data_IF_355573304023
#
_entry.id   IF_355573304023
#
_cell.length_a   1.000
_cell.length_b   1.000
_cell.length_c   1.000
_cell.angle_alpha   90.00
_cell.angle_beta   90.00
_cell.angle_gamma   90.00
#
_symmetry.space_group_name_H-M   'P 1'
#
loop_
_entity.id
_entity.type
_entity.pdbx_description
1 polymer ?
#
# COMPACT_ATOMS: atom_id res chain seq x y z
N UNK A 1 1.28 0.19 -16.80
CA UNK A 1 2.21 0.67 -15.45
C UNK A 1 0.80 1.64 -14.39
N UNK A 2 1.26 0.67 -13.13
CA UNK A 2 -0.04 1.17 -11.86
C UNK A 2 0.50 1.71 -10.77
N UNK A 3 -0.19 2.90 -10.13
CA UNK A 3 0.29 3.84 -9.51
C UNK A 3 -0.59 4.07 -8.75
N UNK A 4 -0.11 4.45 -7.22
CA UNK A 4 -0.69 4.87 -6.07
C UNK A 4 0.09 5.78 -5.36
N UNK A 5 -0.05 7.06 -4.81
CA UNK A 5 -0.11 8.34 -4.47
C UNK A 5 0.72 7.86 -2.87
N UNK A 6 2.21 8.66 -2.85
CA UNK A 6 2.34 9.15 -1.69
C UNK A 6 2.03 10.29 -1.03
N UNK A 7 2.25 10.58 -0.01
CA UNK A 7 2.20 12.16 0.76
C UNK A 7 2.78 13.02 -0.18
N UNK A 8 3.39 12.83 -0.13
CA UNK A 8 4.27 13.70 -0.62
C UNK A 8 3.71 14.20 -2.28
N UNK A 9 3.53 13.24 -2.62
CA UNK A 9 2.52 12.99 -4.45
C UNK A 9 1.01 14.24 -4.51
N UNK A 10 0.69 14.54 -3.03
CA UNK A 10 -0.24 15.14 -3.15
C UNK A 10 0.00 16.78 -2.12
N UNK A 11 1.00 17.04 -1.68
CA UNK A 11 0.86 18.09 -0.94
C UNK A 11 1.24 19.62 -1.57
N UNK A 12 0.40 19.45 -3.00
CA UNK A 12 0.86 20.64 -4.01
C UNK A 12 -1.01 21.39 -3.60
N UNK A 13 -0.51 22.73 -3.54
CA UNK A 13 -1.85 23.24 -3.20
C UNK A 13 -3.44 23.03 -4.33
N UNK A 14 -2.99 21.86 -5.30
CA UNK A 14 -3.86 21.65 -5.78
C UNK A 14 -4.79 20.16 -5.20
N UNK A 15 -3.61 19.84 -4.23
CA UNK A 15 -4.26 18.38 -3.75
C UNK A 15 -4.33 17.71 -4.54
N UNK A 16 -3.16 17.52 -5.30
CA UNK A 16 -2.72 16.20 -6.09
C UNK A 16 -3.42 16.25 -7.54
N UNK A 17 -3.72 17.39 -7.71
CA UNK A 17 -4.26 17.30 -9.05
C UNK A 17 -3.04 17.19 -10.43
N UNK A 18 -1.96 17.61 -10.07
CA UNK A 18 -0.70 16.88 -10.88
C UNK A 18 -0.72 15.89 -11.22
N UNK A 19 -0.72 14.92 -10.25
CA UNK A 19 -0.23 13.68 -9.91
C UNK A 19 -1.93 12.96 -10.53
N UNK A 20 -3.07 13.77 -10.55
CA UNK A 20 -4.22 12.76 -11.23
C UNK A 20 -4.03 12.97 -12.51
N UNK A 21 -3.19 14.66 -13.47
CA UNK A 21 -3.29 14.85 -14.74
C UNK A 21 -2.26 13.74 -15.17
N UNK A 22 -1.22 13.23 -14.57
CA UNK A 22 -0.27 12.61 -15.05
C UNK A 22 -0.56 10.98 -14.95
N UNK A 23 -1.07 10.10 -13.89
CA UNK A 23 -1.21 8.91 -13.50
C UNK A 23 -2.72 8.47 -13.37
N UNK A 24 -3.80 9.60 -13.23
CA UNK A 24 -5.23 9.24 -12.76
C UNK A 24 -5.99 9.11 -14.01
N UNK A 25 -5.47 8.68 -15.01
CA UNK A 25 -6.43 8.95 -16.34
C UNK A 25 -7.56 7.76 -16.36
N UNK A 26 -7.30 6.99 -15.74
CA UNK A 26 -8.47 5.69 -15.14
C UNK A 26 -8.99 5.60 -13.92
N UNK A 27 -8.71 6.81 -13.28
CA UNK A 27 -8.79 6.71 -11.52
C UNK A 27 -9.69 7.24 -11.45
N UNK A 28 -10.46 6.97 -10.24
CA UNK A 28 -12.37 7.36 -9.76
C UNK A 28 -11.58 8.92 -8.34
N UNK A 29 -12.19 9.65 -7.95
CA UNK A 29 -11.81 10.38 -7.15
C UNK A 29 -10.35 11.02 -7.14
N UNK A 30 -9.84 10.78 -5.71
CA UNK A 30 -8.75 11.51 -5.59
C UNK A 30 -7.49 10.11 -6.16
N UNK A 31 -7.72 9.33 -6.89
CA UNK A 31 -6.77 8.41 -7.67
C UNK A 31 -7.09 7.05 -7.32
N UNK A 32 -8.21 6.96 -6.80
CA UNK A 32 -8.33 5.37 -6.71
C UNK A 32 -8.91 4.23 -7.68
N UNK A 33 -9.03 3.23 -8.09
CA UNK A 33 -9.15 2.44 -9.51
C UNK A 33 -9.10 0.58 -9.12
N UNK A 34 -9.69 0.19 -9.86
CA UNK A 34 -9.33 -1.27 -10.20
C UNK A 34 -9.19 -1.42 -11.27
N UNK A 35 -8.88 -2.92 -11.70
CA UNK A 35 -8.62 -4.03 -12.92
C UNK A 35 -8.29 -5.53 -12.48
N UNK A 36 -8.67 -5.63 -13.52
CA UNK A 36 -8.40 -7.08 -13.89
C UNK A 36 -7.19 -7.73 -14.46
N UNK A 37 -6.06 -8.72 -14.57
CA UNK A 37 -5.49 -9.08 -14.68
C UNK A 37 -4.94 -10.75 -14.90
N UNK A 38 -4.85 -11.72 -15.32
CA UNK A 38 -4.26 -12.79 -15.32
C UNK A 38 -5.72 -13.86 -14.32
N UNK A 39 -6.72 -13.61 -14.02
CA UNK A 39 -7.38 -13.90 -12.97
C UNK A 39 -7.78 -13.48 -12.01
N UNK A 40 -7.08 -12.31 -11.61
CA UNK A 40 -6.58 -11.56 -10.26
C UNK A 40 -7.25 -10.38 -10.21
N UNK A 41 -8.20 -9.65 -9.15
CA UNK A 41 -8.36 -7.93 -9.06
C UNK A 41 -7.47 -7.86 -8.31
N UNK A 42 -6.77 -6.35 -8.97
CA UNK A 42 -6.29 -5.46 -8.36
C UNK A 42 -6.96 -4.42 -7.76
N UNK A 43 -6.54 -3.76 -7.09
CA UNK A 43 -7.29 -2.84 -6.38
C UNK A 43 -6.28 -1.79 -6.32
N UNK A 44 -6.00 -0.32 -6.71
CA UNK A 44 -5.94 0.51 -6.06
C UNK A 44 -6.01 1.62 -5.52
N UNK A 45 -5.40 1.56 -4.09
CA UNK A 45 -6.26 2.74 -3.24
C UNK A 45 -5.52 3.56 -2.44
N UNK A 46 -6.05 5.03 -2.32
CA UNK A 46 -5.40 6.30 -1.79
C UNK A 46 -5.93 6.40 -0.36
N UNK A 47 -5.01 6.69 0.10
CA UNK A 47 -4.91 6.98 1.75
C UNK A 47 -4.05 7.97 2.45
N UNK A 48 -3.81 9.00 1.21
CA UNK A 48 -2.86 9.96 1.91
C UNK A 48 -3.24 11.59 1.82
N UNK A 49 -4.77 11.59 1.52
CA UNK A 49 -5.34 12.56 0.94
C UNK A 49 -6.09 13.64 2.39
N UNK A 50 -5.05 14.97 2.49
CA UNK A 50 -5.59 15.53 3.42
C UNK A 50 -4.86 14.84 4.79
N UNK A 51 -3.71 14.26 4.23
CA UNK A 51 -2.85 13.68 5.61
C UNK A 51 -2.05 14.73 6.17
N UNK A 52 -2.45 14.75 7.77
CA UNK A 52 -1.94 15.73 8.51
C UNK A 52 -0.22 14.89 8.93
N UNK A 53 0.98 15.68 9.07
CA UNK A 53 1.87 15.21 9.90
C UNK A 53 1.78 14.86 11.12
N UNK A 54 2.38 13.27 10.64
CA UNK A 54 2.53 11.85 12.15
C UNK A 54 0.82 11.62 12.26
N UNK A 55 0.25 12.03 11.07
CA UNK A 55 -1.16 11.36 11.20
C UNK A 55 -1.20 10.11 10.36
N UNK A 56 -2.33 9.42 11.11
CA UNK A 56 -2.71 8.07 10.31
C UNK A 56 -3.32 8.33 8.82
N UNK A 57 -3.07 7.29 7.71
CA UNK A 57 -3.64 7.35 6.63
C UNK A 57 -5.58 7.16 6.58
N UNK A 58 -6.22 7.70 5.97
CA UNK A 58 -7.34 7.21 5.49
C UNK A 58 -8.19 6.75 4.00
N UNK A 59 -8.93 6.51 4.19
CA UNK A 59 -9.42 5.93 2.91
C UNK A 59 -10.89 7.34 2.52
N UNK A 60 -11.73 7.33 3.63
CA UNK A 60 -12.48 8.32 3.20
C UNK A 60 -13.92 7.25 2.91
N UNK A 61 -14.94 8.08 2.71
CA UNK A 61 -16.50 7.14 3.15
C UNK A 61 -16.33 6.93 1.46
N UNK A 62 -16.27 7.71 0.28
CA UNK A 62 -16.86 7.95 -0.73
C UNK A 62 -15.71 6.47 -1.67
N UNK A 63 -14.73 6.41 -1.11
CA UNK A 63 -13.72 5.75 -1.34
C UNK A 63 -14.10 3.67 -0.79
N UNK A 64 -14.36 3.88 0.42
CA UNK A 64 -14.84 2.68 0.83
C UNK A 64 -16.21 2.04 0.41
N UNK A 65 -17.27 3.04 -0.05
CA UNK A 65 -18.51 2.48 -0.58
C UNK A 65 -18.04 2.21 -1.73
N UNK A 66 -17.37 3.04 -2.85
CA UNK A 66 -16.79 2.28 -3.75
C UNK A 66 -16.28 0.83 -3.61
N UNK A 67 -14.97 0.93 -2.75
CA UNK A 67 -14.58 -0.51 -2.61
C UNK A 67 -15.47 -1.70 -2.43
N UNK A 68 -16.66 -1.26 -1.31
CA UNK A 68 -17.82 -2.29 -0.73
C UNK A 68 -18.16 -2.87 -2.48
N UNK A 69 -18.67 -1.47 -3.62
CA UNK A 69 -19.36 -2.18 -4.52
C UNK A 69 -18.24 -2.62 -5.28
N UNK A 70 -17.03 -2.09 -5.66
CA UNK A 70 -16.46 -3.12 -6.60
C UNK A 70 -16.20 -4.10 -6.41
N UNK A 71 -16.28 -4.93 -5.10
CA UNK A 71 -15.88 -6.52 -4.79
C UNK A 71 -17.72 -7.30 -4.55
N UNK A 72 -18.38 -6.50 -4.42
CA UNK A 72 -19.71 -7.05 -3.95
C UNK A 72 -20.26 -8.55 -4.52
N UNK A 73 -19.82 -8.13 -5.90
CA UNK A 73 -20.60 -9.06 -6.79
C UNK A 73 -19.37 -10.24 -7.21
N UNK A 74 -18.06 -10.16 -7.06
CA UNK A 74 -16.74 -10.83 -7.31
C UNK A 74 -17.40 -12.38 -6.52
N UNK A 75 -16.52 -13.75 -7.32
CA UNK A 75 -16.66 -14.84 -6.64
C UNK A 75 -15.24 -14.91 -5.25
N UNK A 76 -16.16 -15.28 -4.49
CA UNK A 76 -15.37 -15.19 -3.23
C UNK A 76 -13.61 -16.29 -3.42
N UNK A 77 -13.59 -16.77 -4.85
CA UNK A 77 -12.61 -18.06 -5.63
C UNK A 77 -11.81 -16.48 -5.82
N UNK A 78 -12.26 -15.54 -6.25
CA UNK A 78 -11.28 -14.27 -7.16
C UNK A 78 -10.36 -13.94 -6.80
N UNK A 79 -8.87 -14.25 -6.44
CA UNK A 79 -7.35 -13.57 -5.66
C UNK A 79 -7.89 -12.20 -5.45
N UNK A 80 -7.61 -11.62 -4.25
CA UNK A 80 -7.85 -10.00 -4.70
C UNK A 80 -6.31 -9.40 -4.41
N UNK A 81 -5.60 -8.43 -4.95
CA UNK A 81 -4.72 -7.82 -4.76
C UNK A 81 -4.77 -6.39 -4.30
N UNK A 82 -4.62 -5.78 -2.96
CA UNK A 82 -4.99 -4.57 -2.65
C UNK A 82 -3.56 -3.48 -2.47
N UNK A 83 -3.29 -2.87 -3.10
CA UNK A 83 -1.99 -1.99 -3.11
C UNK A 83 -2.13 -0.37 -2.56
N UNK A 84 -1.80 0.24 -1.56
CA UNK A 84 -1.97 1.44 -1.43
C UNK A 84 -0.52 1.80 -0.82
N UNK A 85 -0.06 3.27 0.02
CA UNK A 85 0.68 3.60 0.26
C UNK A 85 0.69 3.44 1.63
N UNK A 86 0.33 3.96 2.45
CA UNK A 86 0.76 3.29 4.21
C UNK A 86 -0.33 2.13 4.37
N UNK A 87 0.54 1.29 5.35
CA UNK A 87 -0.26 0.11 5.56
C UNK A 87 -1.92 0.52 6.04
N UNK A 88 -2.82 -0.57 5.29
CA UNK A 88 -3.80 -0.28 5.71
C UNK A 88 -4.13 -1.26 7.49
N UNK A 89 -2.72 -1.71 8.09
CA UNK A 89 -3.06 -2.15 9.56
C UNK A 89 -2.03 -1.13 10.23
N UNK A 90 -2.41 -0.83 11.51
CA UNK A 90 -1.82 0.28 12.20
C UNK A 90 -0.37 -0.99 12.54
N UNK A 91 1.33 -0.41 12.39
CA UNK A 91 1.93 -0.91 12.28
C UNK A 91 2.54 0.03 13.79
N UNK A 92 2.81 1.00 13.43
CA UNK A 92 3.04 2.08 14.94
C UNK A 92 2.67 3.75 14.52
N UNK A 93 1.46 3.32 15.46
CA UNK A 93 0.66 5.06 15.84
C UNK A 93 1.24 6.11 15.74
N UNK A 94 2.52 6.34 16.60
CA UNK A 94 3.01 7.64 17.24
C UNK A 94 3.45 8.45 16.26
N UNK A 95 4.03 7.22 14.87
CA UNK A 95 4.69 7.97 13.72
C UNK A 95 3.93 8.18 12.46
N UNK A 96 2.10 7.76 12.71
CA UNK A 96 1.23 7.97 11.34
C UNK A 96 1.64 6.39 10.55
N UNK A 97 1.77 5.77 10.84
CA UNK A 97 2.01 4.25 10.34
C UNK A 97 1.10 3.46 10.41
N UNK A 98 -0.16 3.50 9.49
CA UNK A 98 -1.11 2.96 9.44
C UNK A 98 -2.81 3.61 9.13
N UNK A 99 -3.56 3.04 8.87
CA UNK A 99 -4.62 3.56 8.04
C UNK A 99 -5.72 3.77 8.87
N UNK A 100 -6.57 4.54 9.21
CA UNK A 100 -7.37 4.87 10.50
C UNK A 100 -8.80 3.92 10.10
N UNK A 101 -9.16 4.01 8.83
CA UNK A 101 -10.38 2.92 8.21
C UNK A 101 -9.87 1.86 7.73
N UNK A 102 -8.72 1.70 7.59
CA UNK A 102 -8.39 -0.08 7.05
C UNK A 102 -9.32 -1.11 7.54
N UNK A 103 -9.11 -1.08 8.27
CA UNK A 103 -10.34 -2.40 9.42
C UNK A 103 -11.98 -2.51 8.71
N UNK A 104 -12.13 -1.26 8.50
CA UNK A 104 -13.44 -1.56 7.65
C UNK A 104 -13.37 -1.53 5.48
N UNK A 105 -12.49 -1.27 5.40
CA UNK A 105 -11.51 -1.72 3.86
C UNK A 105 -11.69 -3.28 3.99
N UNK A 106 -10.62 -3.71 4.91
CA UNK A 106 -10.50 -5.30 5.33
C UNK A 106 -11.86 -6.03 5.26
N UNK A 107 -13.09 -5.47 6.24
CA UNK A 107 -14.69 -6.09 6.26
C UNK A 107 -14.78 -6.44 5.20
N UNK A 108 -14.82 -5.60 3.80
CA UNK A 108 -15.09 -5.98 2.73
C UNK A 108 -14.80 -7.03 2.05
N UNK A 109 -13.69 -7.82 2.49
CA UNK A 109 -12.68 -8.76 1.94
C UNK A 109 -12.97 -10.00 2.70
N UNK A 110 -13.60 -10.04 3.66
CA UNK A 110 -13.65 -11.24 4.24
C UNK A 110 -14.06 -13.01 3.59
N UNK A 111 -15.15 -12.24 2.58
CA UNK A 111 -15.16 -13.53 1.92
C UNK A 111 -14.52 -14.13 0.57
N UNK A 112 -13.60 -13.72 0.22
CA UNK A 112 -12.15 -14.25 -0.44
C UNK A 112 -11.32 -14.89 -0.24
N UNK A 113 -10.92 -15.88 -0.67
CA UNK A 113 -10.13 -16.71 -0.06
C UNK A 113 -8.44 -16.67 0.24
N UNK A 114 -7.93 -15.38 -0.99
CA UNK A 114 -7.00 -15.06 -0.74
C UNK A 114 -6.95 -13.47 -1.30
N UNK A 115 -6.24 -12.91 0.10
CA UNK A 115 -6.05 -10.75 -0.54
C UNK A 115 -4.63 -11.08 0.38
N UNK A 116 -4.35 -10.33 -0.79
CA UNK A 116 -2.84 -9.59 -0.39
C UNK A 116 -2.66 -8.45 -0.46
N UNK A 117 -2.35 -7.68 0.36
CA UNK A 117 -2.30 -6.20 1.11
C UNK A 117 -0.79 -5.38 0.68
N UNK A 118 -0.31 -4.84 -0.48
CA UNK A 118 0.89 -4.27 -1.15
C UNK A 118 1.20 -2.90 -0.35
N UNK A 119 1.89 -2.58 0.53
CA UNK A 119 2.38 -1.28 1.13
C UNK A 119 3.84 -0.70 0.82
N UNK A 120 4.41 0.61 1.34
CA UNK A 120 5.36 1.16 1.19
C UNK A 120 5.45 2.38 2.57
N UNK A 121 5.61 3.62 2.32
CA UNK A 121 5.62 4.09 3.50
C UNK A 121 6.60 3.83 4.52
N UNK A 122 6.59 3.39 5.20
CA UNK A 122 7.93 2.71 6.14
C UNK A 122 9.05 1.85 5.96
N UNK A 123 9.46 2.24 4.54
CA UNK A 123 10.99 2.18 3.89
C UNK A 123 11.47 0.64 4.67
N UNK A 124 10.60 -0.27 5.05
CA UNK A 124 11.06 -1.39 5.57
C UNK A 124 10.47 -2.73 5.28
N UNK A 125 10.42 -3.77 5.03
CA UNK A 125 9.81 -5.36 5.21
C UNK A 125 9.31 -5.60 6.30
N UNK A 126 8.23 -5.69 6.28
CA UNK A 126 7.29 -6.13 7.39
C UNK A 126 6.18 -7.10 6.23
N UNK A 127 6.14 -8.44 7.16
CA UNK A 127 4.97 -8.98 7.11
C UNK A 127 4.33 -9.74 7.85
N UNK A 128 2.75 -9.61 7.87
CA UNK A 128 1.55 -10.24 8.89
C UNK A 128 0.76 -10.88 7.96
N UNK A 129 0.14 -11.75 8.54
CA UNK A 129 -0.90 -12.98 8.47
C UNK A 129 -2.28 -12.51 9.09
N UNK A 130 -2.83 -12.38 8.59
CA UNK A 130 -4.49 -12.30 9.38
C UNK A 130 -5.84 -12.81 8.46
N UNK A 131 -5.92 -14.50 8.98
CA UNK A 131 -7.30 -15.10 8.34
C UNK A 131 -7.15 -14.82 7.12
N UNK A 132 -7.59 -14.63 6.04
CA UNK A 132 -7.16 -14.55 4.57
C UNK A 132 -6.21 -14.13 4.16
N UNK A 133 -5.78 -12.94 5.09
CA UNK A 133 -5.50 -11.83 4.05
C UNK A 133 -3.88 -11.70 4.99
N UNK A 134 -2.86 -11.44 3.71
CA UNK A 134 -1.52 -11.68 3.59
C UNK A 134 -1.07 -9.72 3.75
N UNK A 135 -0.17 -9.42 4.35
CA UNK A 135 -0.06 -7.44 4.22
C UNK A 135 1.61 -7.87 4.08
N UNK A 136 2.28 -7.32 3.22
CA UNK A 136 3.48 -6.90 2.98
C UNK A 136 3.72 -5.58 2.64
N UNK A 137 4.94 -4.83 3.41
CA UNK A 137 5.92 -3.58 2.98
C UNK A 137 6.81 -3.92 2.17
N UNK A 138 7.30 -3.20 1.42
CA UNK A 138 8.54 -2.70 0.43
C UNK A 138 9.32 -1.99 0.90
N UNK A 139 11.19 -2.19 0.77
CA UNK A 139 11.66 -1.43 1.16
C UNK A 139 11.17 -0.22 0.35
N UNK A 140 12.28 1.17 0.98
CA UNK A 140 11.89 2.45 -0.57
C UNK A 140 13.21 1.94 -1.26
N UNK A 141 13.51 2.60 -2.61
CA UNK A 141 14.32 2.82 -3.22
C UNK A 141 14.65 4.09 -3.15
N UNK A 142 14.64 4.95 -1.93
CA UNK A 142 14.97 6.27 -1.94
C UNK A 142 16.32 6.15 -0.79
N UNK A 143 15.45 6.08 0.62
CA UNK A 143 16.41 5.67 1.82
C UNK A 143 15.69 4.97 2.97
N UNK A 144 16.30 4.52 3.78
CA UNK A 144 15.69 3.96 5.08
C UNK A 144 15.24 4.47 5.90
N UNK A 145 14.30 4.00 6.84
CA UNK A 145 13.87 4.63 7.94
C UNK A 145 14.31 3.48 8.76
N UNK A 146 14.03 4.40 10.22
CA UNK A 146 14.43 3.11 11.61
C UNK A 146 13.36 2.54 12.22
N UNK A 147 13.55 1.62 12.57
CA UNK A 147 12.71 0.67 13.27
C UNK A 147 11.70 1.31 13.92
N UNK A 148 10.66 0.94 14.25
CA UNK A 148 9.16 1.64 15.19
C UNK A 148 10.27 2.03 16.46
N UNK A 149 9.73 2.91 17.47
CA UNK A 149 10.13 3.46 18.16
C UNK A 149 11.78 3.75 18.50
N UNK A 150 12.52 3.55 17.88
CA UNK A 150 13.87 3.58 18.02
C UNK A 150 14.82 4.87 17.98
N UNK A 151 13.58 5.80 17.18
CA UNK A 151 14.28 7.29 16.89
C UNK A 151 13.23 7.84 17.16
N UNK A 152 13.55 9.39 17.30
CA UNK A 152 12.65 10.45 17.69
C UNK A 152 11.83 10.05 16.43
N UNK A 153 11.71 10.29 15.36
CA UNK A 153 10.93 10.49 13.93
C UNK A 153 11.29 9.10 13.24
N UNK A 154 9.91 9.35 12.43
CA UNK A 154 10.60 8.10 11.38
C UNK A 154 11.44 8.57 9.95
N UNK A 155 11.83 9.93 10.12
CA UNK A 155 13.03 10.52 9.31
C UNK A 155 14.12 9.56 9.07
N UNK A 156 14.60 9.95 7.65
CA UNK A 156 15.73 9.04 6.79
C UNK A 156 16.46 8.48 7.97
N UNK A 157 16.59 7.22 7.55
CA UNK A 157 18.15 6.95 8.46
C UNK A 157 19.21 6.90 7.91
N UNK A 158 19.99 7.48 8.66
CA UNK A 158 21.20 8.11 8.36
C UNK A 158 22.21 6.52 8.01
N UNK A 159 22.72 6.47 7.08
CA UNK A 159 23.41 5.13 6.59
C UNK A 159 24.70 5.45 6.04
N UNK A 160 26.03 4.99 6.07
CA UNK A 160 27.09 5.12 5.38
C UNK A 160 26.64 4.50 4.03
N UNK A 161 27.52 5.25 2.86
CA UNK A 161 27.02 5.08 1.55
C UNK A 161 27.18 3.94 0.92
N UNK A 162 28.37 3.16 1.29
CA UNK A 162 28.58 1.66 1.01
C UNK A 162 27.34 0.58 1.32
N UNK A 163 26.36 0.85 2.90
CA UNK A 163 25.46 0.21 3.22
C UNK A 163 24.20 0.35 2.29
N UNK A 164 23.95 1.94 2.15
CA UNK A 164 22.63 2.78 1.22
C UNK A 164 21.98 1.76 0.35
N UNK A 165 22.93 1.06 -0.46
CA UNK A 165 22.05 0.25 -1.43
C UNK A 165 21.38 -1.27 -1.12
N UNK A 166 22.13 -1.90 0.00
CA UNK A 166 22.28 -2.92 0.93
C UNK A 166 20.59 -2.69 1.30
N UNK A 167 19.69 -1.47 1.94
CA UNK A 167 19.05 -1.00 2.81
C UNK A 167 17.63 -0.83 2.00
N UNK A 168 18.07 -0.60 0.25
CA UNK A 168 16.89 -0.20 0.02
C UNK A 168 17.06 -1.53 -1.34
N UNK A 169 15.09 -1.58 -2.34
CA UNK A 169 14.91 -2.60 -2.59
C UNK A 169 13.32 -2.83 -3.52
N UNK A 170 13.43 -3.71 -4.32
CA UNK A 170 12.03 -3.86 -4.85
C UNK A 170 11.60 -5.48 -4.49
N UNK A 171 10.02 -4.95 -4.24
CA UNK A 171 9.20 -6.32 -3.88
C UNK A 171 8.87 -7.02 -5.50
N UNK A 172 9.66 -8.48 -5.70
CA UNK A 172 8.64 -9.00 -6.72
C UNK A 172 7.22 -9.67 -6.36
N UNK A 173 6.59 -9.75 -6.86
CA UNK A 173 4.90 -10.14 -6.40
C UNK A 173 4.61 -11.04 -7.81
N UNK A 174 4.73 -12.42 -7.34
CA UNK A 174 4.70 -13.63 -8.84
C UNK A 174 3.26 -14.73 -8.03
N UNK A 175 2.10 -14.36 -9.59
CA UNK A 175 0.88 -14.94 -9.17
C UNK A 175 0.51 -16.28 -10.05
N UNK A 176 0.86 -17.27 -9.31
CA UNK A 176 0.91 -18.89 -10.31
C UNK A 176 -0.75 -19.18 -10.51
N UNK A 177 -1.07 -19.26 -11.63
CA UNK A 177 -2.30 -19.92 -11.76
C UNK A 177 -2.95 -21.39 -11.04
N UNK A 178 -3.98 -21.53 -9.88
CA UNK A 178 -3.95 -22.12 -9.20
C UNK A 178 -3.74 -22.69 -7.72
N UNK A 179 -2.61 -21.55 -7.42
CA UNK A 179 -2.15 -21.06 -5.73
C UNK A 179 -3.13 -19.95 -5.34
N UNK A 180 -3.55 -20.43 -4.32
CA UNK A 180 -4.10 -19.39 -3.72
C UNK A 180 -3.42 -18.32 -3.02
N UNK A 181 -1.97 -18.23 -2.92
CA UNK A 181 -1.12 -17.16 -2.15
C UNK A 181 -0.10 -17.26 -3.07
N UNK A 182 0.23 -15.29 -3.34
CA UNK A 182 1.14 -14.56 -3.74
C UNK A 182 2.61 -14.83 -4.02
N UNK A 183 3.62 -15.40 -4.43
CA UNK A 183 5.17 -15.31 -3.75
C UNK A 183 5.39 -13.89 -3.99
N UNK A 184 6.13 -13.45 -2.56
CA UNK A 184 6.40 -12.01 -2.69
C UNK A 184 8.31 -12.34 -2.40
N UNK A 185 8.82 -12.21 -2.99
CA UNK A 185 10.64 -11.95 -2.99
C UNK A 185 10.88 -10.38 -2.72
N UNK A 186 11.77 -10.27 -1.84
CA UNK A 186 12.15 -8.89 -1.80
C UNK A 186 13.75 -8.49 -2.15
N UNK A 187 14.20 -7.88 -2.72
CA UNK A 187 15.68 -8.03 -3.51
C UNK A 187 16.21 -6.40 -3.31
N UNK A 188 17.34 -6.31 -2.71
CA UNK A 188 17.95 -5.19 -2.54
C UNK A 188 18.82 -4.61 -3.93
N UNK A 189 18.57 -3.71 -3.96
CA UNK A 189 19.40 -3.10 -4.81
C UNK A 189 20.54 -3.28 -4.88
N UNK A 190 21.09 -4.47 -5.91
CA UNK A 190 22.73 -4.42 -6.57
C UNK A 190 23.33 -2.80 -6.88
N UNK A 191 24.68 -2.64 -6.09
CA UNK A 191 26.02 -2.13 -6.59
C UNK A 191 26.24 -2.26 -7.95
#
# INVERSE_FOLDING_TARGET
>A
MHYVPGEHDLIDADQGKIYRERYGKAAKGAGWYSFDANGVHFIGLVNVVDLKAGGLGNLGNEQLEWLEADVKSRSASTPIVLFAHIPLWTVYQDWGWGTQDGAQALSYLKKFGSVTVLNGHIHQVMQKVEGNVTFHTARSTAFPQPAPGTAPSPGPLKVPDDQLRKMLGIANVTFKQNEQRLAIVDSPLQG
#
